data_IF_715109708737
#
_entry.id   IF_715109708737
#
_cell.length_a   1.000
_cell.length_b   1.000
_cell.length_c   1.000
_cell.angle_alpha   90.00
_cell.angle_beta   90.00
_cell.angle_gamma   90.00
#
_symmetry.space_group_name_H-M   'P 1'
#
loop_
_entity.id
_entity.type
_entity.pdbx_description
1 polymer ?
#
# COMPACT_ATOMS: atom_id res chain seq x y z
N UNK A 1 17.38 -70.49 -28.40
CA UNK A 1 16.79 -70.43 -26.98
C UNK A 1 16.38 -68.85 -27.14
N UNK A 2 15.72 -68.32 -27.54
CA UNK A 2 15.67 -66.75 -27.51
C UNK A 2 14.86 -66.08 -26.06
N UNK A 3 15.98 -65.47 -25.02
CA UNK A 3 15.55 -64.49 -24.18
C UNK A 3 14.57 -63.34 -24.73
N UNK A 4 13.80 -62.91 -25.09
CA UNK A 4 13.60 -61.37 -25.30
C UNK A 4 13.58 -60.84 -23.65
N UNK A 5 14.20 -59.69 -23.58
CA UNK A 5 14.06 -59.24 -22.36
C UNK A 5 13.17 -57.86 -22.61
N UNK A 6 12.26 -57.68 -22.59
CA UNK A 6 11.46 -56.69 -22.45
C UNK A 6 11.81 -55.59 -21.33
N UNK A 7 12.05 -54.61 -21.56
CA UNK A 7 12.60 -53.40 -20.19
C UNK A 7 11.66 -52.47 -20.70
N UNK A 8 10.92 -52.83 -19.62
CA UNK A 8 9.63 -51.36 -19.14
C UNK A 8 10.23 -50.30 -19.12
N UNK A 9 10.39 -49.19 -19.78
CA UNK A 9 10.67 -47.56 -19.12
C UNK A 9 9.48 -47.33 -18.37
N UNK A 10 10.03 -47.00 -17.31
CA UNK A 10 8.94 -46.16 -16.42
C UNK A 10 9.31 -44.84 -16.76
N UNK A 11 9.21 -43.63 -17.26
CA UNK A 11 9.38 -42.42 -17.45
C UNK A 11 8.39 -41.86 -16.43
N UNK A 12 9.14 -41.65 -15.25
CA UNK A 12 8.60 -40.60 -13.80
C UNK A 12 8.36 -39.56 -14.39
N UNK A 13 7.18 -38.66 -15.00
CA UNK A 13 6.98 -37.48 -15.10
C UNK A 13 6.98 -36.63 -13.95
N UNK A 14 8.46 -36.07 -13.10
CA UNK A 14 8.52 -35.17 -12.36
C UNK A 14 7.45 -34.09 -12.49
N UNK A 15 6.57 -34.05 -12.15
CA UNK A 15 5.42 -32.99 -12.46
C UNK A 15 6.14 -31.91 -11.24
N UNK A 16 7.13 -30.58 -12.06
CA UNK A 16 7.11 -29.14 -11.67
C UNK A 16 5.62 -29.12 -10.83
N UNK A 17 5.73 -28.88 -9.73
CA UNK A 17 4.25 -28.10 -8.92
C UNK A 17 5.42 -26.99 -8.55
N UNK A 18 5.13 -25.50 -9.91
CA UNK A 18 4.78 -24.39 -9.13
C UNK A 18 3.76 -24.07 -8.05
N UNK A 19 4.59 -23.77 -7.17
CA UNK A 19 4.09 -23.21 -6.44
C UNK A 19 4.24 -21.62 -6.69
N UNK A 20 2.44 -21.87 -7.12
CA UNK A 20 2.20 -19.99 -7.14
C UNK A 20 1.90 -19.40 -6.08
N UNK A 21 3.05 -18.39 -5.45
CA UNK A 21 3.43 -17.34 -4.93
C UNK A 21 1.71 -16.98 -4.65
N UNK A 22 1.21 -16.83 -4.15
CA UNK A 22 -0.10 -16.02 -3.82
C UNK A 22 0.61 -14.75 -3.44
N UNK A 23 1.16 -13.88 -3.65
CA UNK A 23 1.12 -12.71 -3.11
C UNK A 23 0.13 -12.21 -2.98
N UNK A 24 -0.36 -11.92 -1.80
CA UNK A 24 -1.16 -11.05 -1.63
C UNK A 24 -0.23 -9.64 -1.19
N UNK A 25 -0.66 -9.09 -1.77
CA UNK A 25 -0.36 -7.43 -2.07
C UNK A 25 -1.48 -6.90 -1.06
N UNK A 26 -0.77 -6.27 -0.06
CA UNK A 26 -1.40 -5.51 0.51
C UNK A 26 -1.41 -4.33 0.65
N UNK A 27 -2.12 -3.06 0.11
CA UNK A 27 -2.20 -1.56 -0.18
C UNK A 27 -1.88 -0.92 0.53
N UNK A 28 -1.44 0.14 0.70
CA UNK A 28 -1.57 1.33 1.89
C UNK A 28 -2.64 1.69 2.07
N UNK A 29 -3.02 1.92 3.17
CA UNK A 29 -4.57 2.32 3.66
C UNK A 29 -5.94 1.09 3.87
N UNK A 30 -5.13 0.37 3.87
CA UNK A 30 -5.86 -1.61 4.42
C UNK A 30 -5.10 -1.81 5.42
N UNK A 31 -6.20 -2.50 6.45
CA UNK A 31 -5.71 -2.98 7.86
C UNK A 31 -4.54 -3.78 8.06
N UNK A 32 -4.26 -4.49 6.75
CA UNK A 32 -2.85 -5.22 6.77
C UNK A 32 -1.68 -4.62 6.28
N UNK A 33 -1.76 -3.42 6.05
CA UNK A 33 -0.39 -2.89 6.00
C UNK A 33 0.68 -2.47 6.66
N UNK A 34 1.41 -2.95 6.10
CA UNK A 34 2.89 -2.00 7.14
C UNK A 34 3.85 -2.06 6.02
N UNK A 35 4.37 -0.86 6.29
CA UNK A 35 5.63 0.04 5.37
C UNK A 35 5.26 1.62 5.60
N UNK A 36 6.05 2.23 4.45
CA UNK A 36 5.86 3.17 4.77
C UNK A 36 5.01 4.09 4.68
N UNK A 37 3.99 4.73 5.56
CA UNK A 37 3.28 5.96 4.81
C UNK A 37 3.49 7.05 4.59
N UNK A 38 2.05 7.98 3.46
CA UNK A 38 2.64 8.98 2.90
C UNK A 38 1.43 9.83 3.74
N UNK A 39 2.20 10.90 4.07
CA UNK A 39 1.41 12.15 4.95
C UNK A 39 1.14 13.57 4.25
N UNK A 40 1.24 13.30 2.81
CA UNK A 40 1.21 14.54 1.71
C UNK A 40 -0.14 14.91 2.03
N UNK A 41 -1.31 13.88 2.15
CA UNK A 41 -2.72 14.34 2.22
C UNK A 41 -3.21 13.48 4.04
N UNK A 42 -2.71 13.82 4.71
CA UNK A 42 -2.80 12.79 5.61
C UNK A 42 -3.10 13.80 7.43
N UNK A 43 -4.13 13.04 8.29
CA UNK A 43 -4.31 14.23 9.35
C UNK A 43 -2.82 13.93 10.48
N UNK A 44 -2.47 14.66 11.36
CA UNK A 44 -1.54 14.54 11.83
C UNK A 44 -1.05 13.34 12.60
N UNK A 45 0.50 12.72 12.13
CA UNK A 45 0.64 11.91 12.50
C UNK A 45 0.67 11.88 14.42
N UNK A 46 -0.02 10.45 15.04
CA UNK A 46 0.77 9.79 15.86
C UNK A 46 1.47 8.80 16.15
N UNK A 47 2.75 8.91 17.07
CA UNK A 47 3.80 8.39 16.91
C UNK A 47 4.25 7.98 17.91
N UNK A 48 5.20 6.34 18.36
CA UNK A 48 4.93 5.55 19.07
C UNK A 48 6.07 5.85 19.96
N UNK A 49 7.18 7.24 19.71
CA UNK A 49 8.52 7.80 20.38
C UNK A 49 8.43 8.66 19.60
N UNK A 50 8.75 10.34 20.47
CA UNK A 50 8.54 11.37 20.05
C UNK A 50 9.58 11.75 19.43
N UNK A 51 11.14 11.14 19.50
CA UNK A 51 12.25 11.40 18.22
C UNK A 51 12.45 9.92 17.49
N UNK A 52 12.72 10.31 15.98
CA UNK A 52 12.96 9.41 15.02
C UNK A 52 14.47 7.89 15.60
N UNK A 53 14.19 6.88 15.44
CA UNK A 53 14.81 5.96 15.29
C UNK A 53 16.05 5.71 14.56
N UNK A 54 16.83 5.71 14.48
CA UNK A 54 18.05 5.96 13.37
C UNK A 54 19.15 4.33 13.92
N UNK A 55 19.48 3.51 13.58
CA UNK A 55 20.07 2.49 13.41
C UNK A 55 21.46 2.65 13.24
N UNK A 56 21.47 3.46 11.39
CA UNK A 56 22.86 3.35 11.09
C UNK A 56 23.37 5.06 10.54
N UNK A 57 23.76 5.88 11.48
CA UNK A 57 24.08 7.21 11.03
C UNK A 57 24.56 7.85 9.49
N UNK A 58 24.09 8.08 9.25
CA UNK A 58 24.26 8.96 7.99
C UNK A 58 26.00 9.44 8.30
N UNK A 59 26.74 9.48 7.06
CA UNK A 59 27.75 10.20 6.82
C UNK A 59 27.55 11.83 7.44
N UNK A 60 28.68 12.12 7.47
CA UNK A 60 28.49 13.59 8.51
C UNK A 60 28.30 14.83 6.92
N UNK A 61 27.23 15.68 6.92
CA UNK A 61 26.70 16.64 5.39
C UNK A 61 25.59 15.47 4.77
N UNK A 62 24.95 14.57 5.01
CA UNK A 62 24.03 14.32 4.36
C UNK A 62 22.66 13.70 5.53
N UNK A 63 21.91 14.70 6.00
CA UNK A 63 20.88 15.23 6.13
C UNK A 63 19.58 14.05 6.06
N UNK A 64 19.61 13.15 6.18
CA UNK A 64 17.85 12.50 5.53
C UNK A 64 16.92 13.00 6.47
N UNK A 65 16.08 13.04 5.31
CA UNK A 65 14.61 13.60 6.28
C UNK A 65 13.75 12.31 6.78
N UNK A 66 13.48 12.19 7.92
CA UNK A 66 12.71 11.06 8.64
C UNK A 66 11.49 10.77 7.68
N UNK A 67 11.05 9.32 8.09
CA UNK A 67 9.84 8.57 7.57
C UNK A 67 9.52 8.10 8.46
N UNK A 68 8.41 7.97 7.75
CA UNK A 68 6.88 7.16 8.53
C UNK A 68 6.69 5.78 8.42
N UNK A 69 7.06 4.62 9.87
CA UNK A 69 6.12 3.58 9.20
C UNK A 69 5.52 3.01 10.06
N UNK A 70 4.43 2.21 9.52
CA UNK A 70 3.75 1.26 10.23
C UNK A 70 4.22 -0.37 10.11
N UNK A 71 4.64 -0.82 11.78
CA UNK A 71 5.33 -2.08 11.50
C UNK A 71 4.35 -2.78 12.89
N UNK A 72 4.60 -4.55 12.04
CA UNK A 72 4.50 -5.18 13.21
C UNK A 72 4.37 -4.98 14.82
N UNK A 73 4.08 -5.24 15.69
CA UNK A 73 4.44 -4.85 16.97
C UNK A 73 5.53 -5.74 17.34
N UNK A 74 6.18 -5.42 18.30
CA UNK A 74 7.53 -5.41 18.45
C UNK A 74 8.40 -5.65 17.64
N UNK A 75 8.45 -4.83 16.45
CA UNK A 75 9.67 -4.30 15.31
C UNK A 75 10.19 -3.71 15.60
N UNK A 76 9.47 -2.35 16.26
CA UNK A 76 10.13 -0.94 16.40
C UNK A 76 11.33 -1.06 18.14
N UNK A 77 10.86 -2.23 18.92
CA UNK A 77 11.52 -2.45 19.86
C UNK A 77 12.95 -3.47 19.36
N UNK A 78 13.21 -3.68 18.63
CA UNK A 78 14.26 -4.55 17.91
C UNK A 78 14.27 -3.90 16.26
N UNK A 79 14.53 -2.86 16.14
CA UNK A 79 14.73 -2.27 15.00
C UNK A 79 16.16 -2.20 14.64
N UNK A 80 16.86 -3.06 15.05
CA UNK A 80 18.60 -3.43 15.11
C UNK A 80 18.22 -4.61 14.10
N UNK A 81 17.05 -5.57 14.72
CA UNK A 81 16.88 -6.86 13.93
C UNK A 81 16.14 -6.19 12.24
N UNK A 82 15.12 -5.63 12.61
CA UNK A 82 14.15 -5.78 11.58
C UNK A 82 14.40 -4.45 10.48
N UNK A 83 15.39 -3.45 10.55
CA UNK A 83 15.32 -2.06 9.62
C UNK A 83 15.41 -2.41 8.22
N UNK A 84 16.32 -3.83 7.77
CA UNK A 84 16.41 -4.58 6.50
C UNK A 84 15.12 -4.79 5.90
N UNK A 85 14.17 -5.81 6.48
CA UNK A 85 13.32 -5.72 5.86
C UNK A 85 12.44 -4.33 5.18
N UNK A 86 12.71 -2.99 6.00
CA UNK A 86 11.91 -2.21 5.17
C UNK A 86 12.72 -0.72 4.59
N UNK A 87 14.33 -1.35 4.38
CA UNK A 87 15.45 -0.82 3.26
C UNK A 87 15.54 0.40 4.68
N UNK A 88 15.09 0.61 5.40
CA UNK A 88 15.23 1.74 6.63
C UNK A 88 16.82 1.95 7.68
N UNK A 89 17.28 0.87 7.52
CA UNK A 89 18.17 0.99 8.86
C UNK A 89 19.40 2.06 8.92
N UNK A 90 19.41 3.07 7.91
CA UNK A 90 19.79 4.09 7.63
C UNK A 90 19.09 5.39 7.72
N UNK A 91 17.61 5.47 7.87
CA UNK A 91 17.30 6.74 8.02
C UNK A 91 16.72 6.43 9.31
N UNK A 92 16.55 7.73 9.26
CA UNK A 92 15.46 8.09 10.76
C UNK A 92 13.92 8.01 10.38
N UNK A 93 13.38 7.30 11.63
CA UNK A 93 12.32 6.85 11.26
C UNK A 93 11.44 6.52 12.42
N UNK A 94 9.87 7.34 12.17
CA UNK A 94 8.77 7.62 13.56
C UNK A 94 8.11 6.24 12.94
N UNK A 95 7.60 6.03 14.19
CA UNK A 95 6.66 4.95 14.47
C UNK A 95 5.34 5.28 14.34
N UNK A 96 4.35 5.10 13.58
CA UNK A 96 2.93 5.39 13.73
C UNK A 96 1.95 4.85 14.78
N UNK A 97 1.42 4.90 15.72
CA UNK A 97 0.67 4.41 16.51
C UNK A 97 -0.29 3.47 15.41
N UNK A 98 -0.42 1.92 15.69
CA UNK A 98 -1.78 0.97 14.73
C UNK A 98 -3.15 1.96 15.15
N UNK A 99 -3.37 2.08 16.27
CA UNK A 99 -4.92 3.46 16.33
C UNK A 99 -4.94 4.00 15.42
N UNK A 100 -4.19 5.04 15.28
CA UNK A 100 -4.27 6.35 14.30
C UNK A 100 -4.20 5.49 13.27
N UNK A 101 -3.77 4.81 12.51
CA UNK A 101 -3.45 4.40 11.25
C UNK A 101 -5.25 3.72 11.13
N UNK A 102 -5.49 3.40 11.74
CA UNK A 102 -6.52 2.42 11.39
C UNK A 102 -7.71 3.21 11.85
N UNK A 103 -7.90 4.50 12.34
CA UNK A 103 -8.55 5.32 12.89
C UNK A 103 -9.08 6.73 11.85
N UNK A 104 -7.66 6.93 11.25
CA UNK A 104 -7.71 7.99 10.93
C UNK A 104 -6.66 8.36 9.76
N UNK A 105 -5.53 7.04 9.51
CA UNK A 105 -4.93 7.32 8.36
C UNK A 105 -5.75 6.91 7.23
N UNK A 106 -6.25 5.64 7.53
CA UNK A 106 -6.53 4.40 6.36
C UNK A 106 -8.01 5.21 6.30
N UNK A 107 -9.34 5.47 6.94
CA UNK A 107 -10.34 6.02 6.54
C UNK A 107 -9.68 7.48 5.69
N UNK A 108 -8.78 8.47 6.53
CA UNK A 108 -8.71 9.95 5.01
C UNK A 108 -8.27 9.36 4.00
N UNK A 109 -7.25 8.10 3.72
CA UNK A 109 -6.06 7.77 2.62
C UNK A 109 -7.47 6.97 1.26
N UNK A 110 -8.40 6.26 2.06
CA UNK A 110 -9.58 5.73 1.28
C UNK A 110 -10.45 6.82 0.79
N UNK A 111 -10.71 7.80 1.61
CA UNK A 111 -11.51 9.13 1.12
C UNK A 111 -11.20 9.87 0.06
N UNK A 112 -9.88 10.09 0.24
CA UNK A 112 -9.31 10.54 -0.94
C UNK A 112 -8.89 10.22 -2.30
N UNK A 113 -8.64 8.59 -2.16
CA UNK A 113 -8.99 7.99 -3.13
C UNK A 113 -10.23 7.64 -4.12
N UNK A 114 -11.27 7.47 -3.18
CA UNK A 114 -12.83 7.82 -3.75
C UNK A 114 -13.18 9.00 -3.96
N UNK A 115 -12.74 9.56 -3.68
CA UNK A 115 -12.55 11.62 -4.36
C UNK A 115 -12.43 11.53 -5.42
N UNK A 116 -11.35 10.66 -6.02
CA UNK A 116 -10.37 11.58 -7.19
C UNK A 116 -11.18 10.35 -8.25
N UNK A 117 -12.06 9.66 -7.80
CA UNK A 117 -12.60 8.78 -9.20
C UNK A 117 -14.41 9.45 -9.60
N UNK A 118 -14.68 10.57 -8.54
CA UNK A 118 -16.18 10.91 -8.86
C UNK A 118 -15.76 12.09 -10.01
N UNK A 119 -14.29 12.61 -9.88
CA UNK A 119 -14.14 13.94 -10.44
C UNK A 119 -14.69 14.56 -11.65
N UNK A 120 -15.10 13.39 -12.47
CA UNK A 120 -15.29 13.14 -13.87
C UNK A 120 -16.72 12.93 -14.03
N UNK A 121 -17.16 12.87 -13.92
CA UNK A 121 -18.73 12.80 -14.15
C UNK A 121 -19.94 14.40 -13.73
N UNK A 122 -19.42 15.00 -14.57
CA UNK A 122 -20.26 16.41 -15.12
C UNK A 122 -20.88 16.01 -15.84
N UNK A 123 -22.20 15.52 -15.72
CA UNK A 123 -23.21 15.80 -16.43
C UNK A 123 -23.29 16.55 -17.37
N UNK A 124 -23.53 16.91 -18.82
CA UNK A 124 -24.15 18.29 -19.52
C UNK A 124 -25.65 18.24 -19.21
N UNK A 125 -25.63 19.37 -18.75
CA UNK A 125 -27.49 19.95 -18.84
C UNK A 125 -27.35 20.17 -20.26
N UNK A 126 -28.47 19.30 -20.36
CA UNK A 126 -29.02 19.71 -21.81
C UNK A 126 -30.28 21.21 -20.92
N UNK A 127 -30.06 22.30 -21.05
CA UNK A 127 -30.61 23.31 -21.40
C UNK A 127 -31.64 22.82 -22.45
N UNK A 128 -32.93 22.93 -22.05
CA UNK A 128 -34.17 22.78 -22.67
C UNK A 128 -34.39 24.34 -22.57
N UNK A 129 -34.37 24.76 -23.68
CA UNK A 129 -34.70 25.88 -24.31
C UNK A 129 -36.61 26.39 -24.69
N UNK A 130 -37.13 26.41 -23.33
CA UNK A 130 -38.71 26.27 -23.75
C UNK A 130 -38.83 27.63 -24.68
N UNK A 131 -39.06 27.61 -25.95
CA UNK A 131 -40.16 28.21 -26.58
C UNK A 131 -41.47 28.61 -26.11
N UNK A 132 -41.20 30.29 -25.89
CA UNK A 132 -42.63 30.50 -25.33
C UNK A 132 -43.27 31.16 -26.81
N UNK A 133 -44.42 30.41 -27.03
CA UNK A 133 -44.88 30.34 -28.19
C UNK A 133 -45.97 31.36 -27.34
N UNK A 134 -45.98 33.19 -27.85
CA UNK A 134 -46.72 33.72 -27.16
C UNK A 134 -47.85 33.90 -28.70
N UNK A 135 -48.89 33.68 -27.85
CA UNK A 135 -50.52 33.98 -28.70
C UNK A 135 -50.96 35.06 -28.71
N UNK A 136 -50.59 36.26 -29.93
CA UNK A 136 -51.26 37.38 -29.93
C UNK A 136 -52.80 37.39 -30.07
N UNK A 137 -53.52 37.54 -29.77
CA UNK A 137 -55.50 38.12 -30.31
C UNK A 137 -55.24 39.40 -29.88
N UNK A 138 -55.78 39.93 -30.58
CA UNK A 138 -56.55 41.27 -30.60
C UNK A 138 -56.65 42.79 -29.65
#
# INVERSE_FOLDING_TARGET
MKHLLLGAALATLVGSALAADVGVSVSIGQPGFYGRIDLSNAPQPQVIYAQPLIIQQAPVGYERQPIYLRVPPGHEKHWDKNCHKYNACNQPVYFVQDNWYRNEYAPAYQGDRGNSGKGKAKGKGKDKEKKDKGHGKD
#
